data_IF_175349322650
#
_entry.id   IF_175349322650
#
_cell.length_a   1.000
_cell.length_b   1.000
_cell.length_c   1.000
_cell.angle_alpha   90.00
_cell.angle_beta   90.00
_cell.angle_gamma   90.00
#
_symmetry.space_group_name_H-M   'P 1'
#
loop_
_entity.id
_entity.type
_entity.pdbx_description
1 polymer ?
#
# COMPACT_ATOMS: atom_id res chain seq x y z
N UNK A 1 44.16 -38.25 8.46
CA UNK A 1 42.92 -38.65 7.88
C UNK A 1 42.60 -36.89 8.29
N UNK A 2 42.70 -36.31 7.29
CA UNK A 2 41.87 -35.00 7.18
C UNK A 2 40.20 -34.83 6.51
N UNK A 3 39.67 -34.91 7.39
CA UNK A 3 38.00 -34.55 6.77
C UNK A 3 37.57 -33.53 6.54
N UNK A 4 37.56 -33.31 4.99
CA UNK A 4 37.39 -32.06 4.31
C UNK A 4 35.59 -31.48 4.46
N UNK A 5 35.51 -30.45 5.34
CA UNK A 5 34.09 -30.12 4.79
C UNK A 5 34.01 -29.85 4.13
N UNK A 6 32.85 -30.50 3.70
CA UNK A 6 31.17 -30.33 2.46
C UNK A 6 30.87 -28.72 2.99
N UNK A 7 30.89 -27.61 2.05
CA UNK A 7 30.45 -26.93 1.89
C UNK A 7 28.90 -27.03 1.82
N UNK A 8 28.06 -27.00 2.53
CA UNK A 8 26.59 -27.02 1.80
C UNK A 8 26.13 -26.10 1.14
N UNK A 9 26.05 -26.85 -0.39
CA UNK A 9 25.16 -25.66 -1.15
C UNK A 9 23.80 -25.80 -1.04
N UNK A 10 23.25 -24.78 -0.65
CA UNK A 10 21.77 -24.13 -0.47
C UNK A 10 21.63 -22.63 -0.31
N UNK A 11 21.51 -21.68 -1.09
CA UNK A 11 20.05 -21.67 -1.93
C UNK A 11 19.76 -20.85 -3.04
N UNK A 12 20.42 -21.20 -3.93
CA UNK A 12 20.62 -19.69 -5.19
C UNK A 12 19.07 -19.11 -5.59
N UNK A 13 18.33 -18.53 -5.00
CA UNK A 13 17.44 -17.81 -5.95
C UNK A 13 18.12 -16.75 -5.98
N UNK A 14 17.78 -16.87 -7.62
CA UNK A 14 18.58 -15.67 -8.80
C UNK A 14 17.49 -14.62 -8.32
N UNK A 15 18.48 -13.53 -8.75
CA UNK A 15 18.25 -12.38 -8.37
C UNK A 15 16.66 -11.76 -8.84
N UNK A 16 16.28 -12.40 -10.30
CA UNK A 16 14.79 -12.16 -10.76
C UNK A 16 13.91 -13.16 -10.29
N UNK A 17 14.01 -14.00 -9.38
CA UNK A 17 13.30 -14.62 -8.34
C UNK A 17 13.20 -14.40 -7.37
N UNK A 18 13.95 -13.31 -6.91
CA UNK A 18 14.27 -12.75 -5.49
C UNK A 18 13.22 -11.50 -5.78
N UNK A 19 13.39 -11.42 -6.43
CA UNK A 19 12.88 -9.96 -7.16
C UNK A 19 11.00 -10.01 -7.41
N UNK A 20 10.71 -11.19 -7.90
CA UNK A 20 9.31 -11.90 -8.38
C UNK A 20 8.82 -12.47 -6.89
N UNK A 21 9.83 -12.64 -6.11
CA UNK A 21 9.03 -13.24 -4.92
C UNK A 21 8.60 -11.79 -4.03
N UNK A 22 9.51 -10.62 -3.64
CA UNK A 22 9.31 -9.71 -3.44
C UNK A 22 8.13 -8.71 -3.70
N UNK A 23 8.19 -9.01 -5.22
CA UNK A 23 6.85 -8.47 -6.09
C UNK A 23 5.43 -9.03 -5.35
N UNK A 24 5.63 -10.65 -5.19
CA UNK A 24 4.29 -11.25 -4.69
C UNK A 24 4.38 -10.64 -3.62
N UNK A 25 5.44 -11.02 -2.53
CA UNK A 25 5.39 -10.64 -1.27
C UNK A 25 4.23 -9.22 -0.96
N UNK A 26 5.01 -7.83 -1.89
CA UNK A 26 4.47 -6.94 -1.60
C UNK A 26 2.30 -7.14 -1.96
N UNK A 27 2.34 -7.59 -3.58
CA UNK A 27 1.22 -7.45 -3.27
C UNK A 27 0.08 -8.40 -2.36
N UNK A 28 1.15 -9.81 -1.40
CA UNK A 28 -0.10 -9.95 -0.72
C UNK A 28 0.27 -8.95 0.92
N UNK A 29 0.89 -8.11 0.93
CA UNK A 29 0.85 -7.61 1.95
C UNK A 29 -0.01 -6.46 1.70
N UNK A 30 -0.15 -5.78 0.87
CA UNK A 30 -1.21 -5.16 -0.16
C UNK A 30 -2.67 -5.88 0.27
N UNK A 31 -2.63 -7.48 -0.10
CA UNK A 31 -3.89 -7.66 -0.19
C UNK A 31 -4.28 -8.45 1.52
N UNK A 32 -3.35 -8.20 2.20
CA UNK A 32 -3.62 -8.45 3.99
C UNK A 32 -4.37 -7.07 4.41
N UNK A 33 -3.79 -6.09 3.63
CA UNK A 33 -4.81 -4.86 4.07
C UNK A 33 -6.30 -4.86 3.62
N UNK A 34 -6.69 -5.44 2.64
CA UNK A 34 -7.85 -5.76 1.89
C UNK A 34 -8.64 -6.78 2.91
N UNK A 35 -8.30 -7.61 3.75
CA UNK A 35 -8.59 -8.54 4.39
C UNK A 35 -8.61 -8.65 5.90
N UNK A 36 -7.77 -7.04 6.23
CA UNK A 36 -7.73 -6.99 7.56
C UNK A 36 -9.33 -6.88 8.47
N UNK A 37 -10.16 -6.43 7.75
CA UNK A 37 -11.45 -6.45 8.47
C UNK A 37 -12.38 -7.17 8.95
N UNK A 38 -12.34 -8.15 9.87
CA UNK A 38 -13.11 -9.12 9.94
C UNK A 38 -14.57 -9.15 9.92
N UNK A 39 -15.09 -9.75 9.34
CA UNK A 39 -16.37 -9.74 8.42
C UNK A 39 -16.16 -8.83 6.92
N UNK A 40 -15.49 -8.52 6.35
CA UNK A 40 -15.48 -8.19 4.72
C UNK A 40 -15.59 -9.33 4.27
N UNK A 41 -14.95 -10.82 4.79
CA UNK A 41 -15.04 -11.52 3.49
C UNK A 41 -16.71 -12.44 3.54
N UNK A 42 -17.65 -12.28 5.00
CA UNK A 42 -18.52 -12.43 4.70
C UNK A 42 -19.81 -11.84 4.69
N UNK A 43 -19.47 -10.46 4.78
CA UNK A 43 -20.29 -9.33 4.18
C UNK A 43 -20.20 -9.23 2.16
N UNK A 44 -19.44 -9.71 1.80
CA UNK A 44 -18.70 -10.29 0.37
C UNK A 44 -19.61 -11.43 -0.30
N UNK A 45 -19.74 -12.43 0.77
CA UNK A 45 -20.36 -13.62 0.56
C UNK A 45 -21.95 -13.50 0.94
N UNK A 46 -22.35 -12.57 1.45
CA UNK A 46 -23.76 -12.23 1.68
C UNK A 46 -24.09 -11.29 0.22
N UNK A 47 -22.86 -10.30 -0.13
CA UNK A 47 -24.03 -9.59 -1.08
C UNK A 47 -23.45 -10.39 -2.70
N UNK A 48 -22.75 -11.76 -2.40
CA UNK A 48 -22.73 -12.27 -4.06
C UNK A 48 -23.91 -13.62 -3.65
N UNK A 49 -24.72 -13.36 -2.29
CA UNK A 49 -26.05 -14.43 -2.54
C UNK A 49 -26.94 -13.69 -2.30
N UNK A 50 -26.96 -12.41 -2.30
CA UNK A 50 -28.25 -11.47 -2.57
C UNK A 50 -28.19 -11.30 -4.10
N UNK A 51 -27.31 -10.91 -5.19
CA UNK A 51 -27.70 -10.98 -6.28
C UNK A 51 -26.57 -12.29 -7.04
N UNK A 52 -27.28 -13.49 -7.32
CA UNK A 52 -26.66 -14.31 -7.97
C UNK A 52 -26.62 -13.79 -9.28
N UNK A 53 -27.15 -12.90 -10.22
CA UNK A 53 -27.43 -12.99 -11.45
C UNK A 53 -25.77 -12.16 -11.39
N UNK A 54 -25.48 -10.94 -10.47
CA UNK A 54 -24.02 -10.37 -10.87
C UNK A 54 -22.49 -11.29 -10.56
N UNK A 55 -23.09 -11.90 -9.55
CA UNK A 55 -21.63 -12.88 -9.52
C UNK A 55 -21.83 -13.99 -10.85
N UNK A 56 -22.47 -14.47 -11.66
CA UNK A 56 -22.94 -15.01 -13.10
C UNK A 56 -22.15 -14.14 -13.93
N UNK A 57 -22.36 -13.21 -13.99
CA UNK A 57 -21.90 -11.89 -14.69
C UNK A 57 -20.68 -11.78 -14.67
N UNK A 58 -20.20 -11.45 -13.72
CA UNK A 58 -18.43 -11.31 -13.50
C UNK A 58 -17.57 -12.61 -13.77
N UNK A 59 -18.60 -13.69 -13.17
CA UNK A 59 -17.67 -15.16 -13.64
C UNK A 59 -17.80 -15.45 -15.01
N UNK A 60 -18.41 -14.82 -15.63
CA UNK A 60 -18.63 -15.18 -17.14
C UNK A 60 -17.42 -13.89 -17.94
N UNK A 61 -17.54 -13.15 -17.38
CA UNK A 61 -16.05 -12.20 -17.76
C UNK A 61 -15.34 -12.53 -17.76
N UNK A 62 -14.95 -13.30 -16.73
CA UNK A 62 -13.50 -13.95 -16.33
C UNK A 62 -13.24 -14.77 -17.45
N UNK A 63 -13.99 -15.50 -17.35
CA UNK A 63 -14.11 -16.64 -18.46
C UNK A 63 -13.78 -16.43 -20.01
N UNK A 64 -14.60 -15.62 -20.15
CA UNK A 64 -14.33 -15.05 -21.72
C UNK A 64 -13.25 -14.04 -21.98
N UNK A 65 -13.43 -12.76 -21.30
CA UNK A 65 -12.17 -12.19 -21.61
C UNK A 65 -11.60 -11.63 -20.01
N UNK A 66 -10.23 -12.43 -19.65
CA UNK A 66 -9.70 -12.13 -18.60
C UNK A 66 -8.91 -10.55 -18.88
N UNK A 67 -8.98 -9.76 -19.61
CA UNK A 67 -8.04 -8.98 -20.24
C UNK A 67 -8.53 -7.86 -19.81
N UNK A 68 -10.12 -7.59 -20.13
CA UNK A 68 -11.20 -7.01 -20.05
C UNK A 68 -11.68 -6.68 -18.14
N UNK A 69 -11.75 -8.23 -18.31
CA UNK A 69 -11.66 -8.09 -16.31
C UNK A 69 -10.82 -7.53 -15.65
N UNK A 70 -9.12 -7.49 -15.64
CA UNK A 70 -8.22 -6.76 -15.42
C UNK A 70 -8.57 -5.52 -15.47
N UNK A 71 -8.57 -4.95 -16.72
CA UNK A 71 -9.27 -3.58 -17.04
C UNK A 71 -10.10 -3.09 -16.02
N UNK A 72 -11.38 -3.83 -15.87
CA UNK A 72 -12.55 -3.22 -14.78
C UNK A 72 -11.70 -3.52 -13.22
N UNK A 73 -11.18 -4.14 -12.95
CA UNK A 73 -10.71 -3.76 -11.49
C UNK A 73 -10.18 -3.13 -11.43
N UNK A 74 -8.78 -2.65 -12.72
CA UNK A 74 -7.94 -0.78 -12.63
C UNK A 74 -8.35 0.18 -12.56
N UNK A 75 -9.12 -0.14 -13.32
CA UNK A 75 -10.40 0.88 -13.64
C UNK A 75 -11.38 1.86 -12.37
N UNK A 76 -11.73 0.88 -11.36
CA UNK A 76 -12.06 0.81 -10.35
C UNK A 76 -11.37 1.11 -9.20
N UNK A 77 -9.98 0.57 -9.03
CA UNK A 77 -9.22 1.42 -8.12
C UNK A 77 -8.36 2.51 -8.43
N UNK A 78 -8.36 3.22 -10.04
CA UNK A 78 -8.18 4.31 -10.37
C UNK A 78 -9.22 5.31 -10.08
N UNK A 79 -10.07 4.80 -10.06
CA UNK A 79 -11.76 5.93 -9.37
C UNK A 79 -11.46 6.01 -7.89
N UNK A 80 -11.42 4.70 -7.29
CA UNK A 80 -10.79 5.07 -5.75
C UNK A 80 -9.79 5.56 -5.55
N UNK A 81 -8.88 5.56 -6.10
CA UNK A 81 -7.31 6.41 -6.10
C UNK A 81 -7.91 7.83 -6.52
N UNK A 82 -8.58 8.31 -7.13
CA UNK A 82 -9.42 9.89 -7.95
C UNK A 82 -10.05 10.37 -6.32
N UNK A 83 -10.71 9.52 -5.91
CA UNK A 83 -11.55 9.79 -4.81
C UNK A 83 -10.62 10.09 -3.63
N UNK A 84 -9.89 9.47 -3.46
CA UNK A 84 -9.03 9.65 -2.37
C UNK A 84 -7.42 10.99 -2.52
N UNK A 85 -7.35 11.12 -3.83
CA UNK A 85 -6.66 12.11 -4.02
C UNK A 85 -7.47 13.43 -3.99
N UNK A 86 -8.96 13.69 -4.28
CA UNK A 86 -9.72 15.09 -4.07
C UNK A 86 -9.12 15.27 -2.76
N UNK A 87 -9.37 14.16 -1.88
CA UNK A 87 -8.82 14.55 -0.43
C UNK A 87 -7.42 15.18 -0.14
N UNK A 88 -6.76 14.46 -0.48
CA UNK A 88 -5.28 14.89 -0.54
C UNK A 88 -4.86 16.57 -0.75
N UNK A 89 -5.17 16.24 -1.65
CA UNK A 89 -4.74 18.11 -2.77
C UNK A 89 -5.21 18.93 -1.99
N UNK A 90 -6.28 19.34 -0.98
CA UNK A 90 -7.70 19.49 -0.63
C UNK A 90 -6.26 20.13 1.45
N UNK A 91 -5.77 19.04 1.69
CA UNK A 91 -4.90 18.85 2.82
C UNK A 91 -3.23 19.44 2.29
N UNK A 92 -3.16 19.20 1.00
CA UNK A 92 -1.19 19.57 0.64
C UNK A 92 -1.33 20.64 0.80
N UNK A 93 -1.85 21.99 0.84
CA UNK A 93 -1.30 23.42 0.83
C UNK A 93 -0.85 23.34 2.23
N UNK A 94 -1.55 22.95 3.23
CA UNK A 94 -1.47 23.16 4.71
C UNK A 94 -0.35 22.18 5.06
N UNK A 95 -0.18 20.88 4.51
CA UNK A 95 1.06 20.35 4.90
C UNK A 95 2.15 20.95 4.55
N UNK A 96 2.54 21.38 3.29
CA UNK A 96 3.63 22.15 2.66
C UNK A 96 4.09 22.84 3.40
N UNK A 97 3.11 24.39 3.91
CA UNK A 97 3.04 25.22 4.82
C UNK A 97 3.90 24.62 6.40
N UNK A 98 3.13 23.78 6.72
CA UNK A 98 3.61 23.50 8.25
C UNK A 98 4.92 22.52 7.59
N UNK A 99 5.62 21.85 6.97
CA UNK A 99 6.78 21.47 6.53
C UNK A 99 7.69 22.32 6.12
N UNK A 100 7.58 23.08 5.61
CA UNK A 100 8.69 24.04 5.38
C UNK A 100 9.38 24.99 6.87
N UNK A 101 8.01 25.26 7.88
CA UNK A 101 8.74 25.03 9.25
C UNK A 101 9.36 24.35 10.15
N UNK A 102 9.87 23.06 9.18
CA UNK A 102 10.24 21.96 10.33
C UNK A 102 11.66 22.22 9.90
N UNK A 103 12.88 21.58 10.72
CA UNK A 103 13.77 21.32 10.43
C UNK A 103 14.53 20.50 9.31
N UNK A 104 15.88 21.05 8.30
CA UNK A 104 16.45 19.83 7.59
C UNK A 104 16.02 18.55 7.57
N UNK A 105 16.35 18.31 8.70
CA UNK A 105 16.35 17.12 9.37
C UNK A 105 15.23 15.74 9.40
N UNK A 106 14.01 16.47 9.57
CA UNK A 106 12.18 16.20 9.36
C UNK A 106 11.80 15.95 7.51
N UNK A 107 12.45 17.23 7.30
CA UNK A 107 12.14 17.26 5.71
C UNK A 107 13.34 16.62 4.72
N UNK A 108 14.32 16.12 5.16
CA UNK A 108 15.16 14.89 4.22
C UNK A 108 14.28 13.67 5.20
N UNK A 109 14.47 13.59 5.82
CA UNK A 109 13.56 12.07 6.46
C UNK A 109 12.12 11.72 5.58
N UNK A 110 11.18 12.57 5.78
CA UNK A 110 9.91 12.67 5.21
C UNK A 110 10.36 12.25 3.77
N UNK A 111 11.19 12.91 2.88
CA UNK A 111 11.54 13.37 1.67
C UNK A 111 12.52 11.62 1.31
N UNK A 112 13.15 11.27 2.18
CA UNK A 112 13.82 9.89 1.68
C UNK A 112 12.34 8.12 1.52
N UNK A 113 11.48 8.98 2.53
CA UNK A 113 10.24 7.95 2.72
C UNK A 113 9.65 8.14 1.65
N UNK A 114 9.42 9.35 1.17
CA UNK A 114 8.47 9.52 -0.21
C UNK A 114 8.78 8.75 -1.32
N UNK A 115 10.21 8.70 -1.28
CA UNK A 115 10.44 8.47 -2.94
C UNK A 115 10.73 6.84 -2.92
N UNK A 116 10.78 6.16 -1.71
CA UNK A 116 10.12 4.70 -2.46
C UNK A 116 8.86 4.50 -2.15
N UNK A 117 8.34 5.42 -2.69
CA UNK A 117 6.88 5.34 -2.61
C UNK A 117 6.79 5.30 -4.60
N UNK A 118 5.46 4.82 -5.39
CA UNK A 118 5.04 5.11 -6.44
C UNK A 118 5.05 6.22 -6.69
N UNK A 119 5.33 7.17 -7.60
CA UNK A 119 4.76 8.46 -7.91
C UNK A 119 3.59 9.10 -7.97
N UNK A 120 2.60 8.24 -8.46
CA UNK A 120 1.31 8.59 -7.93
C UNK A 120 0.78 8.66 -6.73
N UNK A 121 1.27 8.00 -5.81
CA UNK A 121 1.17 7.82 -4.31
C UNK A 121 2.04 9.18 -3.17
N UNK A 122 2.97 9.52 -3.73
CA UNK A 122 3.58 10.41 -3.68
C UNK A 122 3.27 11.59 -2.42
N UNK A 123 2.03 12.07 -3.14
CA UNK A 123 1.08 13.54 -2.61
C UNK A 123 0.43 12.91 -1.36
N UNK A 124 -0.08 11.66 -1.26
CA UNK A 124 -0.99 10.90 -0.05
C UNK A 124 0.58 10.11 0.84
N UNK A 125 1.55 10.14 0.68
CA UNK A 125 2.59 9.58 1.12
C UNK A 125 3.08 10.58 2.17
N UNK A 126 3.28 12.21 1.49
CA UNK A 126 3.82 12.52 1.87
C UNK A 126 2.73 13.63 3.21
N UNK A 127 1.18 13.99 2.81
CA UNK A 127 0.04 13.72 4.06
C UNK A 127 0.27 12.97 4.85
N UNK A 128 0.95 11.78 5.10
CA UNK A 128 0.65 10.91 5.92
C UNK A 128 1.98 10.93 6.58
N UNK A 129 3.33 10.77 6.00
CA UNK A 129 4.30 11.22 7.28
C UNK A 129 4.25 12.28 7.76
N UNK A 130 3.77 13.36 6.94
CA UNK A 130 4.13 14.59 7.75
C UNK A 130 3.09 14.96 9.03
N UNK A 131 1.21 14.40 8.75
CA UNK A 131 0.80 14.33 9.71
C UNK A 131 1.59 12.84 10.96
N UNK A 132 1.98 12.22 10.79
CA UNK A 132 2.59 11.35 11.68
C UNK A 132 3.70 12.25 12.51
N UNK A 133 4.37 12.74 12.00
CA UNK A 133 5.54 13.87 12.73
C UNK A 133 4.71 14.66 13.22
N UNK A 134 3.73 15.48 12.72
CA UNK A 134 2.83 16.79 13.38
C UNK A 134 1.96 15.76 14.76
N UNK A 135 1.87 14.21 15.15
CA UNK A 135 1.17 13.68 16.05
C UNK A 135 2.14 13.41 17.19
N UNK A 136 3.15 12.92 16.51
CA UNK A 136 4.77 12.91 17.31
C UNK A 136 4.80 13.55 17.88
N UNK A 137 5.15 14.70 17.24
CA UNK A 137 5.95 15.94 18.46
C UNK A 137 4.44 16.48 19.33
N UNK A 138 3.31 16.29 18.78
CA UNK A 138 2.11 16.87 19.89
C UNK A 138 2.28 16.26 21.13
N UNK A 139 2.31 14.49 20.87
CA UNK A 139 2.45 13.64 22.32
C UNK A 139 3.79 14.15 22.89
N UNK A 140 4.66 14.44 22.42
CA UNK A 140 5.99 14.90 23.36
C UNK A 140 5.65 16.00 24.11
N UNK A 141 5.37 16.80 23.56
CA UNK A 141 4.73 18.40 24.20
C UNK A 141 3.54 18.16 25.74
N UNK A 142 2.81 16.79 25.03
CA UNK A 142 2.26 17.07 26.65
C UNK A 142 2.31 15.99 27.69
N UNK A 143 3.77 15.49 27.26
CA UNK A 143 4.08 14.43 28.39
C UNK A 143 5.05 15.17 29.33
N UNK A 144 5.89 16.26 28.47
CA UNK A 144 7.11 17.01 29.03
C UNK A 144 6.27 18.32 30.15
N UNK A 145 4.81 18.68 30.03
CA UNK A 145 3.88 19.15 30.96
C UNK A 145 3.53 18.96 32.10
N UNK A 146 3.61 17.50 32.48
CA UNK A 146 2.93 16.97 33.47
C UNK A 146 4.26 16.80 34.54
#
# INVERSE_FOLDING_TARGET
>A
MAIKRTQSKHSMVSEPMKASIERLARLSRAKKRYVSDVGTASRLGDFMKADPALLAHYTKLVADDPRNAVRLLMLHDMRRHYREMAFVSKALPDVRVWLAGQSPEVQQSIRNRINTVAPIYRDKALLREANKARYAHKAQNRIGSA
#
